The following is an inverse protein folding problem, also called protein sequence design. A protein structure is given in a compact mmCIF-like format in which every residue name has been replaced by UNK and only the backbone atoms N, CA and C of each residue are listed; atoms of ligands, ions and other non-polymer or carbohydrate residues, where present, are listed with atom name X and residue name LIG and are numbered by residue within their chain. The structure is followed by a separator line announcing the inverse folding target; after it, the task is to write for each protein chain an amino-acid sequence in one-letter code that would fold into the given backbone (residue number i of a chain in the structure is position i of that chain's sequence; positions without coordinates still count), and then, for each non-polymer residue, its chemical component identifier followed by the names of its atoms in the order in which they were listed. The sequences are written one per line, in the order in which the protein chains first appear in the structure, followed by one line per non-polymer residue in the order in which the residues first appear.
data_IF_113418175399
#
_entry.id   IF_113418175399
#
_cell.length_a   1.000
_cell.length_b   1.000
_cell.length_c   1.000
_cell.angle_alpha   90.00
_cell.angle_beta   90.00
_cell.angle_gamma   90.00
#
_symmetry.space_group_name_H-M   'P 1'
#
loop_
_entity.id
_entity.type
_entity.pdbx_description
1 polymer ?
#
# COMPACT_ATOMS: atom_id res chain seq x y z
N UNK A 1 -26.34 -4.00 -4.50
CA UNK A 1 -25.13 -3.91 -4.06
C UNK A 1 -23.94 -3.42 -5.02
N UNK A 2 -24.05 -3.81 -6.53
CA UNK A 2 -23.26 -2.81 -7.39
C UNK A 2 -24.11 -2.36 -8.31
N UNK A 3 -25.54 -2.09 -7.84
CA UNK A 3 -26.28 -0.69 -8.63
C UNK A 3 -26.44 0.43 -7.37
N UNK A 4 -25.22 0.42 -6.48
CA UNK A 4 -25.43 1.40 -5.17
C UNK A 4 -23.84 2.31 -5.57
N UNK A 5 -22.56 1.46 -6.69
CA UNK A 5 -21.59 1.95 -7.02
C UNK A 5 -22.34 2.91 -8.20
N UNK A 6 -21.03 3.80 -8.44
CA UNK A 6 -20.69 4.36 -10.03
C UNK A 6 -20.89 3.25 -10.90
N UNK A 7 -21.53 4.25 -12.33
CA UNK A 7 -21.31 3.06 -13.35
C UNK A 7 -20.05 2.61 -13.70
N UNK A 8 -18.88 3.72 -13.30
CA UNK A 8 -17.46 3.27 -13.88
C UNK A 8 -16.48 2.45 -12.87
N UNK A 9 -16.85 2.39 -11.44
CA UNK A 9 -16.74 1.36 -10.78
C UNK A 9 -17.18 0.19 -10.54
N UNK A 10 -18.75 0.01 -11.12
CA UNK A 10 -19.71 -1.18 -11.44
C UNK A 10 -19.04 -2.10 -12.81
N UNK A 11 -18.46 -0.91 -13.51
CA UNK A 11 -17.52 -1.10 -15.04
C UNK A 11 -16.23 -1.93 -14.91
N UNK A 12 -15.60 -1.76 -13.84
CA UNK A 12 -14.24 -1.71 -13.49
C UNK A 12 -14.33 -3.24 -12.63
N UNK A 13 -15.08 -3.47 -11.75
CA UNK A 13 -15.23 -4.59 -11.05
C UNK A 13 -16.18 -5.95 -11.92
N UNK A 14 -17.05 -5.44 -12.86
CA UNK A 14 -16.94 -6.25 -14.08
C UNK A 14 -16.00 -6.99 -14.88
N UNK A 15 -14.38 -6.09 -15.04
CA UNK A 15 -13.52 -6.68 -15.77
C UNK A 15 -12.31 -6.82 -15.27
N UNK A 16 -12.53 -6.87 -13.79
CA UNK A 16 -11.40 -7.13 -12.13
C UNK A 16 -11.44 -8.55 -12.59
N UNK A 17 -9.96 -9.25 -11.88
CA UNK A 17 -10.07 -10.41 -11.39
C UNK A 17 -10.88 -10.45 -10.46
N UNK A 18 -12.06 -11.77 -10.47
CA UNK A 18 -13.14 -11.94 -9.11
C UNK A 18 -11.91 -12.17 -8.07
N UNK A 19 -10.94 -12.50 -7.72
CA UNK A 19 -10.26 -12.89 -6.57
C UNK A 19 -9.93 -11.80 -6.24
N UNK A 20 -9.39 -10.49 -6.58
CA UNK A 20 -9.20 -9.69 -5.67
C UNK A 20 -10.13 -8.94 -5.07
N UNK A 21 -11.73 -8.86 -5.98
CA UNK A 21 -12.70 -8.23 -5.54
C UNK A 21 -13.65 -9.23 -4.39
N UNK A 22 -13.38 -10.32 -4.29
CA UNK A 22 -14.07 -11.40 -3.55
C UNK A 22 -13.27 -11.32 -1.93
N UNK A 23 -11.89 -11.41 -2.02
CA UNK A 23 -10.90 -10.72 -1.14
C UNK A 23 -10.75 -9.96 -0.11
N UNK A 24 -11.49 -9.18 -1.26
CA UNK A 24 -11.60 -7.49 -0.59
C UNK A 24 -13.21 -7.38 0.24
N UNK A 25 -14.06 -8.29 -0.24
CA UNK A 25 -15.50 -8.25 0.17
C UNK A 25 -15.56 -8.89 1.12
N UNK A 26 -14.79 -10.07 1.41
CA UNK A 26 -15.12 -10.70 2.14
C UNK A 26 -13.92 -10.52 4.13
N UNK A 27 -13.51 -9.62 3.63
CA UNK A 27 -12.14 -8.82 4.55
C UNK A 27 -12.41 -7.91 5.38
N UNK A 28 -12.38 -8.14 6.89
CA UNK A 28 -12.79 -7.25 7.98
C UNK A 28 -11.87 -6.02 8.11
N UNK A 29 -10.74 -5.98 6.97
CA UNK A 29 -9.76 -5.18 7.28
C UNK A 29 -9.14 -4.88 6.24
N UNK A 30 -8.69 -4.21 5.36
CA UNK A 30 -7.86 -4.18 3.98
C UNK A 30 -6.62 -2.66 3.77
N UNK A 31 -5.70 -3.39 3.52
CA UNK A 31 -4.54 -2.31 3.21
C UNK A 31 -4.76 -2.49 1.66
N UNK A 32 -4.65 -1.39 1.15
CA UNK A 32 -4.22 -1.30 -0.56
C UNK A 32 -3.34 -0.83 -0.76
N UNK A 33 -1.92 -1.36 -1.68
CA UNK A 33 -1.23 -0.73 -2.19
C UNK A 33 -0.65 -0.75 -3.70
N UNK A 34 0.21 -0.34 -3.81
CA UNK A 34 -0.11 0.28 -5.46
C UNK A 34 0.75 -0.78 -6.00
N UNK A 35 1.36 -2.03 -5.71
CA UNK A 35 2.06 -2.25 -6.57
C UNK A 35 2.98 -4.03 -6.26
N UNK A 36 2.86 -4.48 -6.63
CA UNK A 36 3.72 -6.08 -6.43
C UNK A 36 5.38 -5.70 -5.84
N UNK A 37 5.95 -4.22 -5.92
CA UNK A 37 7.10 -4.54 -4.72
C UNK A 37 6.57 -4.05 -3.19
N UNK A 38 5.42 -3.22 -3.34
CA UNK A 38 4.92 -3.30 -1.91
C UNK A 38 4.20 -4.48 -1.41
N UNK A 39 3.64 -4.71 -2.13
CA UNK A 39 2.81 -6.01 -1.59
C UNK A 39 3.62 -7.32 -0.88
N UNK A 40 5.32 -7.60 -1.62
CA UNK A 40 5.85 -8.26 -1.13
C UNK A 40 6.53 -8.33 -0.10
N UNK A 41 6.85 -6.74 0.49
CA UNK A 41 7.30 -6.27 1.53
C UNK A 41 6.69 -6.31 2.64
N UNK A 42 4.98 -6.19 2.97
CA UNK A 42 4.12 -5.17 3.38
C UNK A 42 4.04 -6.67 4.49
N UNK A 43 3.26 -7.61 4.02
CA UNK A 43 3.50 -8.75 5.24
C UNK A 43 4.96 -8.88 6.39
N UNK A 44 6.35 -8.63 5.68
CA UNK A 44 7.43 -8.41 6.98
C UNK A 44 7.36 -7.40 7.81
N UNK A 45 6.85 -6.09 6.53
CA UNK A 45 6.67 -4.85 7.63
C UNK A 45 5.50 -4.91 8.66
N UNK A 46 4.63 -5.39 8.51
CA UNK A 46 2.86 -5.90 9.38
C UNK A 46 4.16 -6.81 10.64
N UNK A 47 4.50 -8.00 10.24
CA UNK A 47 5.64 -8.67 11.02
C UNK A 47 6.06 -7.83 12.14
N UNK A 48 7.15 -6.80 11.66
CA UNK A 48 8.06 -6.36 12.20
C UNK A 48 7.55 -5.29 13.45
N UNK A 49 6.24 -4.83 12.41
CA UNK A 49 5.19 -3.72 13.30
C UNK A 49 4.42 -3.98 14.43
N UNK A 50 3.76 -5.46 14.41
CA UNK A 50 2.85 -6.16 15.26
C UNK A 50 3.44 -7.37 16.08
N UNK A 51 4.09 -7.72 15.61
CA UNK A 51 4.76 -9.19 16.20
C UNK A 51 3.86 -10.28 15.54
N UNK A 52 3.11 -10.23 14.65
CA UNK A 52 2.13 -11.26 14.35
C UNK A 52 1.97 -10.63 12.80
N UNK A 53 1.14 -11.75 12.08
CA UNK A 53 0.84 -12.13 10.44
C UNK A 53 0.01 -11.37 10.46
N UNK A 54 -0.25 -10.73 9.00
CA UNK A 54 -1.75 -10.04 8.55
C UNK A 54 -2.92 -10.90 9.12
N UNK A 55 -3.20 -11.98 8.74
CA UNK A 55 -3.91 -12.92 8.96
C UNK A 55 -4.30 -13.43 10.19
N UNK A 56 -3.42 -13.18 10.84
CA UNK A 56 -4.03 -13.27 12.25
C UNK A 56 -4.44 -12.36 13.17
N UNK A 57 -4.59 -11.17 12.29
CA UNK A 57 -5.23 -9.83 12.78
C UNK A 57 -6.54 -9.61 11.99
N UNK A 58 -6.69 -10.71 11.06
CA UNK A 58 -7.88 -10.44 9.88
C UNK A 58 -7.45 -9.22 8.80
N UNK A 59 -6.15 -9.08 8.75
CA UNK A 59 -5.98 -7.88 7.90
C UNK A 59 -5.52 -8.85 6.70
N UNK A 60 -6.10 -8.14 5.65
CA UNK A 60 -5.16 -8.79 3.72
C UNK A 60 -4.94 -7.19 3.48
N UNK A 61 -3.84 -7.67 2.83
CA UNK A 61 -2.76 -7.33 1.71
C UNK A 61 -3.50 -7.11 0.18
N UNK A 62 -3.80 -6.05 -0.37
CA UNK A 62 -4.06 -6.28 -1.78
C UNK A 62 -3.30 -5.27 -2.55
N UNK A 63 -2.93 -5.74 -3.44
CA UNK A 63 -2.37 -4.84 -4.86
C UNK A 63 -2.94 -4.55 -5.70
N UNK A 64 -3.70 -3.45 -5.96
CA UNK A 64 -4.45 -2.37 -6.97
C UNK A 64 -4.13 -2.76 -8.40
N UNK A 65 -2.72 -3.13 -8.76
CA UNK A 65 -2.08 -2.73 -9.75
C UNK A 65 -2.18 -1.05 -10.47
N UNK A 66 -2.05 -0.23 -9.92
CA UNK A 66 -1.87 1.18 -10.69
C UNK A 66 -2.95 1.92 -9.70
N UNK A 67 -4.15 2.52 -10.43
CA UNK A 67 -4.45 4.27 -9.99
C UNK A 67 -6.08 3.88 -9.31
N UNK A 68 -6.31 2.12 -9.47
CA UNK A 68 -7.88 1.77 -8.84
C UNK A 68 -8.21 2.17 -7.63
N UNK A 69 -7.58 2.66 -6.56
CA UNK A 69 -7.93 3.11 -5.54
C UNK A 69 -9.19 3.49 -5.12
N UNK A 70 -9.74 4.44 -5.66
CA UNK A 70 -10.80 4.44 -5.74
C UNK A 70 -11.72 3.85 -6.11
N UNK A 71 -11.89 2.96 -6.85
CA UNK A 71 -13.10 1.93 -7.04
C UNK A 71 -13.05 1.11 -5.78
N UNK A 72 -11.72 0.70 -5.37
CA UNK A 72 -12.16 0.10 -3.69
C UNK A 72 -12.28 1.21 -2.86
N UNK A 73 -12.61 1.96 -2.57
CA UNK A 73 -13.13 3.18 -1.61
C UNK A 73 -13.72 3.20 -1.82
N UNK A 74 -15.02 3.36 -2.72
CA UNK A 74 -16.58 3.64 -3.12
C UNK A 74 -16.73 2.56 -2.65
N UNK A 75 -16.53 0.70 -3.16
CA UNK A 75 -16.72 -0.10 -2.11
C UNK A 75 -16.54 -0.10 -0.47
N UNK A 76 -15.38 0.38 -0.45
CA UNK A 76 -15.44 0.26 0.96
C UNK A 76 -16.04 1.62 2.04
N UNK A 77 -16.30 2.37 1.63
CA UNK A 77 -16.95 3.30 2.20
C UNK A 77 -18.84 2.76 1.66
N UNK A 78 -19.56 1.46 0.70
CA UNK A 78 -20.67 1.33 1.11
C UNK A 78 -21.14 0.01 1.76
N UNK A 79 -19.73 -0.93 2.28
CA UNK A 79 -19.95 -2.50 2.89
C UNK A 79 -19.01 -1.96 4.35
N UNK A 80 -18.48 -0.86 4.54
CA UNK A 80 -18.21 -0.60 5.96
C UNK A 80 -16.91 -1.11 6.31
N UNK A 81 -16.08 -1.87 5.41
CA UNK A 81 -14.88 -2.02 5.60
C UNK A 81 -13.81 -1.36 6.14
N UNK A 82 -12.86 -1.65 6.95
CA UNK A 82 -11.77 -0.84 7.35
C UNK A 82 -10.79 -0.77 6.36
N UNK A 83 -10.42 0.16 5.85
CA UNK A 83 -9.36 0.24 4.32
C UNK A 83 -8.23 1.14 4.86
N UNK A 84 -7.26 0.87 4.92
CA UNK A 84 -6.18 1.71 4.65
C UNK A 84 -5.19 1.62 3.49
N UNK A 85 -5.31 3.08 2.48
CA UNK A 85 -4.67 3.17 1.53
C UNK A 85 -3.07 3.54 2.05
N UNK A 86 -2.11 3.11 1.04
CA UNK A 86 -0.43 3.15 1.16
C UNK A 86 0.01 3.72 -0.52
N UNK A 87 -0.08 4.65 -0.51
CA UNK A 87 0.15 5.55 -1.54
C UNK A 87 1.47 6.23 -2.22
N UNK A 88 1.94 6.19 -3.48
CA UNK A 88 3.03 7.23 -3.53
C UNK A 88 2.52 8.75 -3.34
N UNK A 89 3.13 9.94 -3.27
CA UNK A 89 3.05 10.52 -3.64
C UNK A 89 3.46 11.68 -4.48
N UNK A 90 4.26 10.93 -5.58
CA UNK A 90 4.73 11.40 -7.21
C UNK A 90 4.87 12.84 -7.36
N UNK A 91 6.02 13.75 -6.32
CA UNK A 91 6.57 14.77 -5.75
C UNK A 91 5.57 15.75 -5.29
N UNK A 92 3.98 15.83 -5.24
CA UNK A 92 3.44 16.30 -4.86
C UNK A 92 1.73 15.91 -3.70
N UNK A 93 2.60 15.59 -2.56
CA UNK A 93 1.59 14.77 -1.64
C UNK A 93 -0.02 15.59 -1.41
N UNK A 94 0.21 17.18 -1.63
CA UNK A 94 -1.27 17.45 -1.58
C UNK A 94 -2.06 17.39 -3.08
N UNK A 95 -1.59 17.34 -3.88
CA UNK A 95 -2.55 17.23 -5.05
C UNK A 95 -2.90 15.53 -5.16
N UNK A 96 -1.45 15.02 -5.47
CA UNK A 96 -2.03 13.03 -5.30
C UNK A 96 -2.45 12.47 -3.94
N UNK A 97 -1.98 13.06 -2.63
CA UNK A 97 -2.73 12.29 -1.86
C UNK A 97 -4.22 12.94 -0.89
N UNK A 98 -3.84 14.00 -0.65
CA UNK A 98 -4.67 15.01 -0.26
C UNK A 98 -5.78 15.26 -1.27
N UNK A 99 -5.80 16.11 -1.95
CA UNK A 99 -7.49 16.75 -2.95
C UNK A 99 -7.24 15.30 -3.88
N UNK A 100 -6.80 14.49 -4.20
CA UNK A 100 -7.41 13.13 -4.84
C UNK A 100 -8.17 12.23 -4.31
N UNK A 101 -8.16 12.62 -2.38
CA UNK A 101 -8.64 11.56 -1.86
C UNK A 101 -9.92 12.50 -0.94
N UNK A 102 -9.95 13.60 -1.31
CA UNK A 102 -10.73 14.71 0.02
C UNK A 102 -11.81 14.28 0.09
N UNK A 103 -12.49 13.37 -0.92
CA UNK A 103 -13.98 12.86 -0.96
C UNK A 103 -14.32 11.35 0.45
N UNK A 104 -13.01 11.12 0.71
CA UNK A 104 -12.90 10.44 1.60
C UNK A 104 -12.38 10.57 3.12
N UNK A 105 -12.31 11.68 2.87
CA UNK A 105 -11.25 12.61 4.35
C UNK A 105 -12.00 12.24 5.73
N UNK A 106 -13.37 12.40 5.35
CA UNK A 106 -14.18 12.52 7.09
C UNK A 106 -14.67 10.66 6.92
N UNK A 107 -14.26 10.21 6.24
CA UNK A 107 -14.78 8.47 6.62
C UNK A 107 -14.00 8.14 7.61
N UNK A 108 -14.83 7.50 8.71
CA UNK A 108 -13.80 7.13 9.60
C UNK A 108 -13.08 5.51 9.31
N UNK A 109 -13.80 4.65 8.56
CA UNK A 109 -13.56 3.42 8.08
C UNK A 109 -12.47 3.67 6.69
N UNK A 110 -12.27 5.11 6.38
CA UNK A 110 -11.14 5.03 5.39
C UNK A 110 -9.98 5.98 5.90
N UNK A 111 -8.47 5.72 5.65
CA UNK A 111 -7.34 6.26 5.89
C UNK A 111 -6.34 6.27 4.68
N UNK A 112 -5.84 7.49 4.38
CA UNK A 112 -4.72 7.35 3.09
C UNK A 112 -3.58 7.59 3.40
N UNK A 113 -2.45 6.99 3.64
CA UNK A 113 -1.36 6.73 3.96
C UNK A 113 0.07 6.62 3.10
N UNK A 114 0.20 8.25 3.15
CA UNK A 114 1.53 8.54 1.87
C UNK A 114 3.32 9.21 3.18
N UNK A 115 4.13 9.38 2.53
CA UNK A 115 4.93 10.25 2.63
C UNK A 115 4.49 12.02 2.08
N UNK A 116 4.78 12.75 3.41
CA UNK A 116 4.78 14.25 3.44
C UNK A 116 5.67 14.82 2.42
N UNK A 117 7.07 14.28 2.61
CA UNK A 117 8.38 15.08 2.18
C UNK A 117 8.18 14.11 0.50
N UNK A 118 7.97 15.86 -0.23
CA UNK A 118 7.82 15.75 -1.74
C UNK A 118 8.88 15.19 -2.56
N UNK A 119 10.18 14.87 -1.64
CA UNK A 119 11.67 14.27 -2.36
C UNK A 119 11.10 12.64 -2.14
N UNK A 120 10.93 12.06 -1.35
CA UNK A 120 10.60 10.94 -1.17
C UNK A 120 9.21 10.31 -1.96
N UNK A 121 9.30 10.34 -3.33
CA UNK A 121 8.20 10.65 -4.02
C UNK A 121 7.79 8.70 -4.30
N UNK A 122 8.15 8.04 -4.42
CA UNK A 122 7.57 6.64 -4.68
C UNK A 122 8.46 5.67 -3.30
N UNK A 123 7.82 4.62 -3.02
CA UNK A 123 7.96 3.69 -2.19
C UNK A 123 9.42 2.93 -2.42
N UNK A 124 10.55 3.36 -3.43
CA UNK A 124 11.72 2.72 -3.68
C UNK A 124 12.65 3.95 -2.98
N UNK A 125 12.36 5.21 -3.24
CA UNK A 125 13.00 6.38 -2.60
C UNK A 125 13.03 6.26 -1.15
N UNK A 126 11.69 6.07 -0.89
CA UNK A 126 11.66 5.94 0.82
C UNK A 126 12.47 4.89 1.07
N UNK A 127 12.15 3.79 0.73
CA UNK A 127 12.32 2.69 1.43
C UNK A 127 14.23 2.28 1.11
N UNK A 128 15.00 2.96 0.48
CA UNK A 128 16.23 3.42 0.07
C UNK A 128 16.65 4.30 0.86
N UNK A 129 15.98 5.13 1.16
CA UNK A 129 16.58 6.43 2.46
C UNK A 129 16.15 5.94 4.04
N UNK A 130 15.41 5.16 4.38
CA UNK A 130 15.39 4.50 5.48
C UNK A 130 16.57 3.40 5.84
N UNK A 131 17.09 2.95 4.18
CA UNK A 131 17.48 1.29 4.49
C UNK A 131 18.38 1.34 4.03
N UNK A 132 19.34 2.78 3.84
CA UNK A 132 20.95 2.95 2.81
C UNK A 132 21.90 1.92 2.88
N UNK A 133 22.10 1.31 4.11
CA UNK A 133 23.36 0.46 4.21
C UNK A 133 22.97 -0.89 3.70
N UNK A 134 21.79 -1.05 4.24
CA UNK A 134 21.25 -2.57 3.81
C UNK A 134 21.50 -2.85 1.93
N UNK A 135 20.48 -1.22 1.72
CA UNK A 135 20.26 -1.56 0.16
C UNK A 135 22.17 -1.21 -0.47
N UNK A 136 22.70 -0.18 -0.03
CA UNK A 136 24.01 -0.50 -0.62
C UNK A 136 24.66 -1.78 -0.55
N UNK A 137 24.67 -2.40 0.78
CA UNK A 137 25.38 -4.16 0.72
C UNK A 137 24.55 -4.59 -0.29
N UNK A 138 23.29 -4.73 -0.38
CA UNK A 138 22.30 -5.82 -1.46
C UNK A 138 23.13 -5.35 -2.94
N UNK A 139 22.68 -3.81 -3.33
CA UNK A 139 22.57 -3.42 -4.76
C UNK A 139 23.88 -2.34 -5.36
N UNK A 140 25.08 -2.35 -4.24
CA UNK A 140 26.14 -1.43 -4.61
C UNK A 140 25.78 -0.12 -4.62
N UNK A 141 27.04 0.42 -5.00
CA UNK A 141 27.26 1.96 -4.84
C UNK A 141 25.82 3.05 -5.40
N UNK A 142 25.60 2.64 -6.26
CA UNK A 142 23.79 2.39 -7.63
C UNK A 142 22.66 1.92 -6.60
N UNK A 143 22.90 2.10 -5.66
CA UNK A 143 21.68 1.02 -5.44
C UNK A 143 20.13 1.39 -5.38
N UNK A 144 20.28 2.78 -5.38
CA UNK A 144 18.81 3.45 -5.88
C UNK A 144 18.67 3.67 -6.94
N UNK A 145 19.41 3.62 -7.64
CA UNK A 145 19.46 3.53 -9.10
C UNK A 145 18.87 2.51 -9.60
N UNK A 146 19.18 1.29 -9.09
CA UNK A 146 19.19 -0.33 -9.54
C UNK A 146 17.53 -0.53 -8.89
N UNK A 147 16.46 -0.11 -7.83
CA UNK A 147 15.84 0.01 -7.19
C UNK A 147 15.10 0.44 -8.10
N UNK A 148 15.12 1.52 -8.51
CA UNK A 148 14.24 2.49 -9.11
C UNK A 148 13.60 1.56 -10.74
N UNK A 149 14.57 0.87 -11.11
CA UNK A 149 14.58 0.52 -13.05
C UNK A 149 14.29 -1.09 -12.37
N UNK A 150 14.74 -1.61 -11.07
CA UNK A 150 14.22 -3.09 -10.94
C UNK A 150 13.26 -3.37 -9.82
N UNK A 151 12.18 -2.17 -9.26
CA UNK A 151 11.61 -2.33 -8.78
C UNK A 151 11.15 -3.81 -7.48
N UNK A 152 10.56 -4.70 -8.17
CA UNK A 152 9.85 -5.44 -8.82
C UNK A 152 11.41 -7.05 -7.83
N UNK A 153 12.42 -6.98 -8.62
CA UNK A 153 13.50 -7.51 -8.42
C UNK A 153 13.80 -6.84 -6.61
N UNK A 154 14.56 -5.72 -6.56
CA UNK A 154 14.87 -5.44 -5.65
C UNK A 154 13.95 -5.54 -4.39
N UNK A 155 12.96 -5.55 -4.27
CA UNK A 155 11.52 -5.77 -3.49
C UNK A 155 11.92 -7.23 -2.87
N UNK A 156 12.24 -8.02 -4.09
CA UNK A 156 12.42 -9.86 -3.93
C UNK A 156 13.58 -10.39 -2.79
N UNK A 157 14.76 -9.24 -3.43
CA UNK A 157 15.61 -9.65 -3.31
C UNK A 157 16.14 -9.29 -1.05
N UNK A 158 15.13 -8.05 -1.56
CA UNK A 158 15.47 -7.86 0.12
C UNK A 158 14.51 -8.29 1.03
N UNK A 159 13.63 -9.23 0.51
CA UNK A 159 12.36 -10.15 1.37
C UNK A 159 13.59 -11.56 1.50
N UNK A 160 14.14 -11.75 0.89
CA UNK A 160 15.09 -12.99 0.54
C UNK A 160 16.47 -12.81 1.30
N UNK A 161 16.91 -11.44 1.65
CA UNK A 161 17.82 -11.24 2.39
C UNK A 161 17.95 -11.47 4.20
N UNK A 162 16.38 -12.05 4.56
CA UNK A 162 16.59 -12.40 5.56
C UNK A 162 16.71 -11.08 7.10
N UNK A 163 17.29 -10.00 6.66
CA UNK A 163 18.17 -9.09 7.29
C UNK A 163 16.89 -7.62 8.09
N UNK A 164 17.15 -7.23 8.61
CA UNK A 164 15.91 -6.17 9.43
C UNK A 164 15.76 -5.01 8.48
N UNK A 165 14.69 -4.58 7.97
CA UNK A 165 14.34 -3.57 7.39
C UNK A 165 13.76 -2.72 8.11
N UNK A 166 14.43 -1.52 7.96
CA UNK A 166 13.41 -0.31 8.68
C UNK A 166 12.03 0.41 7.81
N UNK A 167 11.01 -0.08 8.87
CA UNK A 167 9.64 0.20 8.45
C UNK A 167 9.23 1.49 8.01
N UNK A 168 9.22 2.45 7.08
CA UNK A 168 9.25 3.91 6.79
C UNK A 168 7.73 3.95 7.41
N UNK A 169 7.90 5.27 8.31
CA UNK A 169 6.97 5.81 9.03
C UNK A 169 5.71 5.93 8.57
N UNK A 170 5.10 6.53 7.48
CA UNK A 170 3.85 6.49 6.73
C UNK A 170 3.40 4.61 6.58
N UNK A 171 3.99 3.98 6.92
CA UNK A 171 3.57 2.35 6.10
C UNK A 171 3.38 2.11 7.85
N UNK A 172 3.86 2.01 8.68
CA UNK A 172 3.83 1.93 10.55
C UNK A 172 2.78 2.39 10.67
N UNK A 173 2.39 3.91 10.47
CA UNK A 173 0.96 4.42 10.71
C UNK A 173 -0.41 3.57 10.06
N UNK A 174 0.05 3.05 8.93
CA UNK A 174 -1.19 2.60 8.36
C UNK A 174 -1.71 1.25 8.85
N UNK A 175 -0.21 0.11 9.53
CA UNK A 175 -0.02 -0.75 9.99
C UNK A 175 -0.66 -1.08 11.12
N UNK A 176 -0.50 0.12 11.68
CA UNK A 176 -0.95 0.55 13.71
C UNK A 176 -2.61 0.87 13.49
N UNK A 177 -3.01 1.88 12.19
CA UNK A 177 -4.31 2.15 12.27
C UNK A 177 -5.43 0.88 11.77
N UNK A 178 -4.55 -0.20 10.89
CA UNK A 178 -5.66 -0.36 10.68
C UNK A 178 -5.48 -1.73 11.74
N UNK A 179 -4.90 -2.08 12.49
CA UNK A 179 -4.89 -2.89 13.70
C UNK A 179 -5.73 -2.81 14.92
N UNK A 180 -6.28 -1.08 15.14
CA UNK A 180 -6.99 -0.61 15.59
C UNK A 180 -8.40 -0.92 15.31
#
# INVERSE_FOLDING_TARGET
MLNDLSAETSKYFMKAPPANILEFAISDRVILVEGPSEYMLFEKFYETVTNHKPETDGVNIIDVRGLSFKRYLELSKLIGEKTAVVTDNDHDYKRHCVDKYSDYAQTNNIKIFFSQDNKQNTFEVVLYNNNRNLCNELFGNAALEYMLKNKTESAYQLLLSEKEIIVPEYIRRAIEWIKE
#
